data_IF_541319168912
#
_entry.id   IF_541319168912
#
_cell.length_a   1.000
_cell.length_b   1.000
_cell.length_c   1.000
_cell.angle_alpha   90.00
_cell.angle_beta   90.00
_cell.angle_gamma   90.00
#
_symmetry.space_group_name_H-M   'P 1'
#
loop_
_entity.id
_entity.type
_entity.pdbx_description
1 polymer ?
#
# COMPACT_ATOMS: atom_id res chain seq x y z
N UNK A 1 42.29 54.91 -36.78
CA UNK A 1 41.07 54.13 -36.52
C UNK A 1 41.40 53.31 -35.24
N UNK A 2 40.87 53.58 -34.39
CA UNK A 2 40.66 53.17 -32.66
C UNK A 2 39.66 51.89 -33.07
N UNK A 3 40.59 50.56 -32.85
CA UNK A 3 39.75 49.21 -32.58
C UNK A 3 39.51 49.61 -30.87
N UNK A 4 37.84 49.80 -30.74
CA UNK A 4 37.49 49.63 -29.47
C UNK A 4 37.26 48.14 -29.25
N UNK A 5 38.55 47.69 -28.37
CA UNK A 5 38.53 46.22 -27.39
C UNK A 5 36.89 45.87 -27.07
N UNK A 6 36.47 44.51 -27.31
CA UNK A 6 35.28 44.49 -26.08
C UNK A 6 35.55 44.44 -24.95
N UNK A 7 35.42 45.12 -23.80
CA UNK A 7 35.08 44.94 -22.38
C UNK A 7 34.90 43.20 -21.80
N UNK A 8 35.90 42.66 -21.16
CA UNK A 8 34.90 41.14 -20.77
C UNK A 8 34.06 41.57 -20.52
N UNK A 9 32.87 41.14 -20.23
CA UNK A 9 31.82 41.53 -19.63
C UNK A 9 31.49 40.15 -17.91
N UNK A 10 32.19 41.28 -16.95
CA UNK A 10 32.30 40.61 -15.92
C UNK A 10 31.15 40.21 -14.96
N UNK A 11 30.32 39.49 -14.72
CA UNK A 11 28.88 39.16 -14.23
C UNK A 11 29.39 39.26 -12.95
N UNK A 12 28.42 40.06 -11.83
CA UNK A 12 28.47 40.09 -10.42
C UNK A 12 27.79 39.51 -9.86
N UNK A 13 28.57 38.32 -9.31
CA UNK A 13 28.20 37.21 -8.45
C UNK A 13 28.71 37.93 -7.26
N UNK A 14 27.41 38.84 -6.76
CA UNK A 14 27.19 39.01 -5.44
C UNK A 14 27.22 37.43 -4.72
N UNK A 15 27.77 37.69 -3.66
CA UNK A 15 27.80 36.61 -2.50
C UNK A 15 26.51 36.34 -2.21
N UNK A 16 25.60 37.45 -1.86
CA UNK A 16 23.96 37.04 -1.88
C UNK A 16 23.20 36.26 -2.53
N UNK A 17 23.35 36.39 -3.99
CA UNK A 17 22.97 35.78 -5.06
C UNK A 17 23.14 34.14 -5.37
N UNK A 18 24.75 34.05 -4.95
CA UNK A 18 25.03 32.67 -4.71
C UNK A 18 24.04 31.56 -3.93
N UNK A 19 24.04 32.34 -2.59
CA UNK A 19 23.83 31.73 -1.88
C UNK A 19 22.35 31.64 -1.85
N UNK A 20 21.32 32.28 -2.52
CA UNK A 20 20.18 31.95 -2.72
C UNK A 20 19.97 31.14 -3.73
N UNK A 21 20.61 30.99 -5.33
CA UNK A 21 20.63 30.00 -6.23
C UNK A 21 21.52 28.89 -5.72
N UNK A 22 22.12 28.81 -4.61
CA UNK A 22 22.44 27.51 -3.75
C UNK A 22 21.33 26.55 -3.33
N UNK A 23 20.80 27.66 -2.74
CA UNK A 23 19.29 27.21 -1.73
C UNK A 23 18.41 26.69 -2.52
N UNK A 24 17.95 27.64 -3.69
CA UNK A 24 17.08 27.38 -4.55
C UNK A 24 17.77 25.87 -5.52
N UNK A 25 18.83 25.80 -5.65
CA UNK A 25 19.00 24.27 -6.52
C UNK A 25 19.06 23.36 -5.29
N UNK A 26 19.30 23.50 -4.20
CA UNK A 26 19.31 22.63 -3.55
C UNK A 26 17.82 22.04 -2.88
N UNK A 27 16.87 23.29 -2.68
CA UNK A 27 15.46 22.90 -2.81
C UNK A 27 14.83 22.39 -3.73
N UNK A 28 15.12 22.37 -5.22
CA UNK A 28 14.86 21.58 -6.43
C UNK A 28 15.15 20.32 -6.22
N UNK A 29 16.36 19.98 -5.87
CA UNK A 29 16.82 18.14 -5.91
C UNK A 29 15.99 18.00 -4.67
N UNK A 30 16.15 18.79 -3.02
CA UNK A 30 15.70 18.41 -2.47
C UNK A 30 13.83 17.97 -2.71
N UNK A 31 13.32 18.55 -3.30
CA UNK A 31 11.79 18.19 -4.16
C UNK A 31 11.49 17.37 -5.08
N UNK A 32 12.56 17.09 -5.31
CA UNK A 32 12.56 16.23 -6.51
C UNK A 32 13.00 14.70 -6.38
N UNK A 33 13.78 14.49 -5.21
CA UNK A 33 13.89 13.03 -4.25
C UNK A 33 12.75 12.99 -3.63
N UNK A 34 12.29 13.88 -2.75
CA UNK A 34 11.38 13.74 -2.14
C UNK A 34 9.61 12.82 -3.07
N UNK A 35 9.80 13.70 -4.00
CA UNK A 35 8.83 12.99 -4.77
C UNK A 35 8.62 11.75 -5.37
N UNK A 36 10.63 11.10 -6.03
CA UNK A 36 10.68 10.20 -6.03
C UNK A 36 10.23 9.15 -5.13
N UNK A 37 10.97 9.92 -3.53
CA UNK A 37 10.36 8.83 -2.34
C UNK A 37 8.86 8.71 -2.11
N UNK A 38 8.27 9.40 -2.54
CA UNK A 38 6.40 9.46 -2.24
C UNK A 38 5.87 8.34 -3.71
N UNK A 39 6.44 8.51 -4.74
CA UNK A 39 6.02 7.72 -6.31
C UNK A 39 6.76 6.27 -5.80
N UNK A 40 7.30 6.26 -5.29
CA UNK A 40 8.45 4.28 -4.91
C UNK A 40 7.83 3.83 -3.59
N UNK A 41 8.05 4.66 -2.09
CA UNK A 41 7.19 4.25 -1.29
C UNK A 41 5.87 5.19 -0.42
N UNK A 42 5.63 6.05 -0.99
CA UNK A 42 4.94 7.18 -0.43
C UNK A 42 3.37 6.78 -0.51
N UNK A 43 3.30 6.24 -1.67
CA UNK A 43 1.97 5.02 -2.17
C UNK A 43 0.90 5.37 -0.76
N UNK A 44 1.89 4.35 -0.21
CA UNK A 44 1.08 3.68 1.52
C UNK A 44 0.95 4.93 2.08
N UNK A 45 1.70 6.00 2.56
CA UNK A 45 1.38 6.42 3.12
C UNK A 45 0.26 7.70 3.07
N UNK A 46 -0.18 8.05 2.04
CA UNK A 46 -0.76 9.01 1.14
C UNK A 46 -2.09 8.19 1.41
N UNK A 47 -2.15 6.74 0.74
CA UNK A 47 -3.16 6.04 1.26
C UNK A 47 -3.99 5.45 2.49
N UNK A 48 -2.79 5.78 3.52
CA UNK A 48 -2.96 5.70 4.93
C UNK A 48 -3.99 7.10 5.10
N UNK A 49 -3.42 8.41 4.83
CA UNK A 49 -3.90 9.14 5.20
C UNK A 49 -5.36 9.73 4.73
N UNK A 50 -5.62 9.37 3.20
CA UNK A 50 -6.56 9.44 2.78
C UNK A 50 -7.42 8.49 3.53
N UNK A 51 -7.11 7.53 3.70
CA UNK A 51 -8.03 6.52 4.45
C UNK A 51 -8.34 6.86 5.70
N UNK A 52 -7.56 7.26 6.94
CA UNK A 52 -7.89 8.41 8.06
C UNK A 52 -9.03 9.41 7.70
N UNK A 53 -8.29 10.36 6.77
CA UNK A 53 -9.42 11.15 6.85
C UNK A 53 -10.59 10.77 6.11
N UNK A 54 -10.98 9.82 5.30
CA UNK A 54 -12.50 9.37 4.97
C UNK A 54 -13.02 8.54 6.33
N UNK A 55 -12.12 8.47 7.23
CA UNK A 55 -12.51 7.52 8.55
C UNK A 55 -13.41 9.19 9.85
N UNK A 56 -12.48 9.95 9.74
CA UNK A 56 -12.68 11.00 10.16
C UNK A 56 -13.90 11.22 9.45
N UNK A 57 -13.87 12.05 8.68
CA UNK A 57 -15.05 12.30 7.32
C UNK A 57 -16.26 11.47 8.23
N UNK A 58 -16.46 10.43 8.07
CA UNK A 58 -17.67 9.43 8.11
C UNK A 58 -18.14 9.65 9.83
N UNK A 59 -17.06 9.79 10.74
CA UNK A 59 -17.86 10.26 12.23
C UNK A 59 -18.01 11.38 12.40
N UNK A 60 -17.73 12.65 11.52
CA UNK A 60 -18.00 13.89 11.58
C UNK A 60 -19.48 13.90 12.33
N UNK A 61 -20.34 13.52 11.07
CA UNK A 61 -21.70 13.36 11.04
C UNK A 61 -22.43 12.76 12.48
N UNK A 62 -22.09 11.79 12.92
CA UNK A 62 -22.60 11.35 13.72
C UNK A 62 -21.84 12.23 15.33
N UNK A 63 -20.71 12.43 15.35
CA UNK A 63 -20.56 13.35 16.27
C UNK A 63 -21.04 14.56 16.47
N UNK A 64 -21.42 14.91 15.30
CA UNK A 64 -22.10 16.64 15.32
C UNK A 64 -23.40 16.24 15.75
N UNK A 65 -24.04 15.20 15.21
CA UNK A 65 -25.72 15.20 15.82
C UNK A 65 -25.46 14.95 17.33
N UNK A 66 -24.04 14.75 17.74
CA UNK A 66 -24.07 14.15 19.24
C UNK A 66 -23.79 14.89 20.12
N UNK A 67 -22.90 15.91 20.14
CA UNK A 67 -22.72 17.31 20.06
C UNK A 67 -23.51 18.21 20.69
N UNK A 68 -24.62 18.10 19.78
CA UNK A 68 -25.77 18.57 20.09
C UNK A 68 -26.57 18.89 21.51
N UNK A 69 -26.18 17.66 21.97
CA UNK A 69 -26.73 17.35 23.22
C UNK A 69 -25.73 17.03 24.59
N UNK A 70 -24.27 17.26 24.18
CA UNK A 70 -23.41 16.81 25.10
C UNK A 70 -22.24 17.85 24.43
N UNK A 71 -21.13 17.61 25.65
CA UNK A 71 -20.07 18.35 25.49
C UNK A 71 -19.31 17.56 24.17
N UNK A 72 -18.51 18.47 23.40
CA UNK A 72 -18.13 17.72 22.10
C UNK A 72 -17.31 16.45 22.46
N UNK A 73 -16.29 16.54 23.46
CA UNK A 73 -15.27 15.92 23.65
C UNK A 73 -15.55 14.23 24.35
N UNK A 74 -16.84 14.42 25.13
CA UNK A 74 -17.91 13.05 25.24
C UNK A 74 -18.60 12.69 24.07
N UNK A 75 -18.97 13.21 23.54
CA UNK A 75 -19.36 12.68 21.66
C UNK A 75 -18.14 11.92 21.05
N UNK A 76 -17.54 12.65 21.03
CA UNK A 76 -16.16 12.06 20.26
C UNK A 76 -15.75 10.43 20.60
N UNK A 77 -15.96 10.60 22.13
CA UNK A 77 -15.26 9.09 22.79
C UNK A 77 -16.57 8.12 22.68
N UNK A 78 -17.76 8.48 22.50
CA UNK A 78 -18.93 8.11 22.50
C UNK A 78 -18.99 7.25 21.43
N UNK A 79 -18.38 7.64 20.11
CA UNK A 79 -18.74 7.75 18.77
C UNK A 79 -17.61 6.87 18.35
N UNK A 80 -16.48 6.65 18.96
CA UNK A 80 -15.19 6.27 18.96
C UNK A 80 -15.72 4.81 19.39
N UNK A 81 -15.97 4.97 20.78
CA UNK A 81 -16.38 3.35 21.36
C UNK A 81 -17.55 2.94 20.87
N UNK A 82 -18.30 3.26 19.99
CA UNK A 82 -19.41 2.87 19.55
C UNK A 82 -18.67 2.02 18.56
N UNK A 83 -18.08 2.99 17.29
CA UNK A 83 -17.70 2.35 16.22
C UNK A 83 -16.46 0.88 16.78
N UNK A 84 -15.84 0.81 17.23
CA UNK A 84 -15.15 -0.08 18.10
C UNK A 84 -16.00 -1.31 18.39
N UNK A 85 -16.72 -0.94 19.56
CA UNK A 85 -18.31 -1.92 19.82
C UNK A 85 -18.45 -2.30 18.49
N UNK A 86 -18.79 -2.04 17.57
CA UNK A 86 -19.48 -2.45 16.75
C UNK A 86 -18.56 -3.31 15.69
N UNK A 87 -17.61 -2.91 15.77
CA UNK A 87 -16.49 -3.97 14.97
C UNK A 87 -16.36 -4.83 15.60
N UNK A 88 -16.07 -5.19 16.76
CA UNK A 88 -16.32 -6.00 18.27
C UNK A 88 -17.31 -7.27 17.95
N UNK A 89 -18.27 -6.60 18.00
CA UNK A 89 -19.64 -7.43 17.54
C UNK A 89 -19.99 -8.04 16.55
N UNK A 90 -19.14 -7.67 15.06
CA UNK A 90 -19.40 -7.92 13.96
C UNK A 90 -18.72 -9.07 13.72
N UNK A 91 -17.51 -8.78 13.96
CA UNK A 91 -16.43 -9.86 14.07
C UNK A 91 -16.91 -10.85 14.46
N UNK A 92 -16.88 -10.98 15.84
CA UNK A 92 -17.44 -12.04 17.07
C UNK A 92 -18.82 -12.57 16.31
N UNK A 93 -19.81 -11.81 16.21
CA UNK A 93 -20.88 -12.43 14.80
C UNK A 93 -21.09 -13.17 13.30
N UNK A 94 -20.06 -12.57 12.78
CA UNK A 94 -19.49 -12.96 11.40
C UNK A 94 -18.47 -13.39 11.34
N UNK A 95 -17.52 -13.61 11.83
CA UNK A 95 -15.70 -13.97 11.87
C UNK A 95 -15.63 -15.60 11.67
N UNK A 96 -16.86 -16.16 12.17
CA UNK A 96 -16.68 -17.37 11.76
C UNK A 96 -17.13 -17.98 10.56
N UNK A 97 -17.83 -17.30 10.18
CA UNK A 97 -18.93 -17.38 8.98
C UNK A 97 -17.79 -17.00 7.94
N UNK A 98 -16.86 -15.66 7.68
CA UNK A 98 -16.09 -15.27 7.51
C UNK A 98 -14.75 -16.60 6.72
N UNK A 99 -14.41 -16.78 8.08
CA UNK A 99 -13.52 -17.99 8.25
C UNK A 99 -13.78 -19.23 7.66
N UNK A 100 -14.72 -19.62 7.81
CA UNK A 100 -15.60 -20.94 7.12
C UNK A 100 -16.06 -20.62 5.68
N UNK A 101 -16.14 -19.68 5.14
CA UNK A 101 -16.02 -19.26 3.62
C UNK A 101 -14.91 -19.04 3.13
N UNK A 102 -13.65 -18.22 3.64
CA UNK A 102 -12.18 -18.41 3.30
C UNK A 102 -11.53 -20.05 2.91
N UNK A 103 -12.31 -20.97 4.02
CA UNK A 103 -11.65 -22.19 3.97
C UNK A 103 -12.38 -23.11 2.88
N UNK A 104 -13.77 -22.52 2.77
CA UNK A 104 -14.01 -23.17 1.76
C UNK A 104 -13.62 -22.42 0.02
N UNK A 105 -13.44 -21.46 0.08
CA UNK A 105 -13.06 -21.18 -1.16
C UNK A 105 -11.07 -21.56 -1.39
N UNK A 106 -10.54 -21.76 0.02
CA UNK A 106 -9.23 -22.23 -0.44
C UNK A 106 -9.05 -24.20 -0.73
N UNK A 107 -9.97 -24.60 0.15
CA UNK A 107 -10.52 -26.01 -0.82
C UNK A 107 -11.14 -26.38 -1.71
N UNK A 108 -11.55 -25.65 -2.21
CA UNK A 108 -12.19 -25.26 -3.39
C UNK A 108 -11.35 -25.48 -4.38
N UNK A 109 -10.03 -24.24 -4.34
CA UNK A 109 -9.06 -24.15 -5.40
C UNK A 109 -8.50 -25.52 -6.27
N UNK A 110 -7.84 -26.58 -5.29
CA UNK A 110 -7.47 -27.70 -5.72
C UNK A 110 -8.31 -28.16 -7.01
N UNK A 111 -9.91 -28.42 -7.05
CA UNK A 111 -10.73 -29.07 -7.67
C UNK A 111 -11.23 -28.23 -8.62
N UNK A 112 -10.98 -26.93 -8.79
CA UNK A 112 -11.08 -25.61 -9.65
C UNK A 112 -9.61 -25.71 -10.34
N UNK A 113 -8.35 -25.82 -10.05
CA UNK A 113 -7.51 -26.19 -10.87
C UNK A 113 -7.19 -26.86 -11.25
N UNK A 114 -8.17 -28.80 -10.91
CA UNK A 114 -8.01 -29.30 -11.67
C UNK A 114 -8.72 -29.13 -12.94
N UNK A 115 -9.87 -28.40 -12.82
CA UNK A 115 -11.03 -28.70 -13.41
C UNK A 115 -10.73 -27.46 -14.67
N UNK A 116 -10.26 -26.29 -14.39
CA UNK A 116 -9.46 -26.01 -15.33
C UNK A 116 -8.36 -26.46 -16.40
N UNK A 117 -7.16 -27.02 -15.77
CA UNK A 117 -6.08 -27.84 -16.24
C UNK A 117 -7.23 -29.23 -16.95
N UNK A 118 -8.21 -29.88 -17.30
CA UNK A 118 -9.15 -30.18 -17.64
C UNK A 118 -9.01 -30.05 -18.90
N UNK A 119 -9.96 -28.39 -18.51
CA UNK A 119 -10.65 -27.70 -19.86
C UNK A 119 -9.58 -27.74 -20.98
N UNK A 120 -8.15 -27.10 -20.10
CA UNK A 120 -6.86 -26.76 -20.61
C UNK A 120 -6.69 -27.54 -21.48
N UNK A 121 -6.31 -28.77 -21.29
CA UNK A 121 -6.01 -30.00 -22.12
C UNK A 121 -7.35 -30.41 -22.81
N UNK A 122 -8.75 -30.28 -22.72
CA UNK A 122 -9.01 -30.62 -23.69
C UNK A 122 -9.68 -29.85 -25.16
N UNK A 123 -9.49 -28.07 -24.75
CA UNK A 123 -8.91 -26.93 -25.68
C UNK A 123 -7.65 -27.62 -26.36
N UNK A 124 -6.46 -27.68 -25.58
CA UNK A 124 -5.46 -27.75 -26.59
C UNK A 124 -4.95 -28.88 -26.88
N UNK A 125 -5.87 -30.11 -26.53
CA UNK A 125 -5.54 -31.49 -27.47
C UNK A 125 -4.36 -32.05 -26.52
N UNK A 126 -3.39 -31.56 -25.06
CA UNK A 126 -2.53 -32.23 -24.36
C UNK A 126 -2.74 -32.49 -23.38
N UNK A 127 -1.49 -33.48 -23.18
CA UNK A 127 -2.13 -34.59 -21.69
C UNK A 127 -0.90 -34.10 -20.72
N UNK A 128 -1.06 -33.44 -20.10
CA UNK A 128 -0.43 -32.84 -18.83
C UNK A 128 -1.01 -33.72 -17.97
N UNK A 129 -0.86 -34.47 -16.93
CA UNK A 129 -1.19 -35.12 -15.95
C UNK A 129 -0.84 -34.23 -14.70
N UNK A 130 -1.54 -34.41 -13.91
CA UNK A 130 -1.43 -33.65 -12.38
C UNK A 130 -0.12 -34.05 -11.15
N UNK A 131 0.54 -35.15 -12.33
CA UNK A 131 1.18 -36.24 -11.34
C UNK A 131 2.43 -35.33 -11.89
N UNK A 132 2.75 -34.68 -13.54
CA UNK A 132 3.90 -33.83 -13.32
C UNK A 132 3.94 -32.57 -13.40
N UNK A 133 3.01 -31.55 -12.79
CA UNK A 133 2.61 -30.32 -12.40
C UNK A 133 3.08 -30.27 -11.01
N UNK A 134 2.37 -31.30 -10.02
CA UNK A 134 2.83 -31.84 -8.71
C UNK A 134 4.43 -32.59 -8.51
N UNK A 135 5.20 -33.08 -9.46
CA UNK A 135 6.69 -33.47 -9.58
C UNK A 135 7.40 -32.01 -9.44
N UNK A 136 7.07 -31.21 -10.45
CA UNK A 136 7.30 -30.13 -10.79
C UNK A 136 7.15 -28.49 -9.86
N UNK A 137 6.25 -28.01 -9.06
CA UNK A 137 5.62 -27.42 -7.98
C UNK A 137 6.53 -27.68 -6.60
N UNK A 138 7.50 -28.68 -7.06
CA UNK A 138 8.91 -28.74 -5.91
C UNK A 138 8.69 -27.92 -4.52
N UNK A 139 7.89 -28.29 -3.92
CA UNK A 139 8.08 -27.76 -2.43
C UNK A 139 9.06 -29.32 -2.40
N UNK A 140 10.46 -28.76 -2.26
CA UNK A 140 11.58 -29.57 -2.24
C UNK A 140 11.76 -29.97 -0.65
N UNK A 141 11.48 -31.22 -0.56
CA UNK A 141 11.74 -32.18 0.20
C UNK A 141 13.19 -32.15 1.16
N UNK A 142 14.21 -31.69 -0.23
CA UNK A 142 15.65 -31.30 0.18
C UNK A 142 15.42 -30.18 0.84
N UNK A 143 14.95 -29.10 0.99
CA UNK A 143 14.96 -27.79 1.36
C UNK A 143 13.95 -27.47 2.88
N UNK A 144 13.14 -28.32 3.23
CA UNK A 144 12.30 -28.88 4.30
C UNK A 144 13.34 -29.74 5.25
N UNK A 145 13.94 -30.69 4.44
CA UNK A 145 14.71 -31.55 5.27
C UNK A 145 16.25 -30.75 5.73
N UNK A 146 16.52 -29.43 4.88
CA UNK A 146 18.05 -28.71 5.66
C UNK A 146 17.80 -27.75 6.55
N UNK A 147 16.09 -27.21 6.47
CA UNK A 147 15.61 -26.21 7.60
C UNK A 147 15.84 -27.05 8.90
N UNK A 148 15.69 -28.14 8.83
CA UNK A 148 15.20 -29.34 9.92
C UNK A 148 16.73 -29.96 10.60
N UNK A 149 17.50 -30.02 9.98
CA UNK A 149 18.87 -30.20 10.43
C UNK A 149 19.82 -28.83 11.13
N UNK A 150 19.45 -27.66 10.55
CA UNK A 150 20.04 -26.44 11.06
C UNK A 150 19.29 -25.95 12.33
N UNK A 151 18.20 -25.97 12.93
CA UNK A 151 17.74 -25.71 14.28
C UNK A 151 17.42 -27.22 15.35
#
# INVERSE_FOLDING_TARGET
>A
MSTGSPEPSRWPVSSGFIWRAGFIVMALVFIFLFILFLLEDGGGVIFTVLMSWFFALAMAPAVDRLSKRMRRGLATLIVMGGVVLFLVAFFAAFGKLLVDQVIEIVESLPVLAASGLAWFNQTFGTAFTQQEILAQVGLDQEAITNIAREA
#
